data_IF_995026939198
#
_entry.id   IF_995026939198
#
_cell.length_a   1.000
_cell.length_b   1.000
_cell.length_c   1.000
_cell.angle_alpha   90.00
_cell.angle_beta   90.00
_cell.angle_gamma   90.00
#
_symmetry.space_group_name_H-M   'P 1'
#
loop_
_entity.id
_entity.type
_entity.pdbx_description
1 polymer ?
#
# COMPACT_ATOMS: atom_id res chain seq x y z
N UNK A 1 43.34 43.82 -20.53
CA UNK A 1 42.08 43.28 -19.56
C UNK A 1 40.50 43.42 -20.08
N UNK A 2 39.99 42.45 -20.30
CA UNK A 2 38.45 42.79 -20.84
C UNK A 2 37.88 43.36 -20.14
N UNK A 3 36.93 44.73 -20.56
CA UNK A 3 35.99 45.41 -20.27
C UNK A 3 34.98 44.80 -19.64
N UNK A 4 34.09 45.07 -18.33
CA UNK A 4 33.28 44.29 -17.74
C UNK A 4 32.42 44.91 -18.79
N UNK A 5 31.18 44.38 -19.14
CA UNK A 5 30.16 45.12 -19.42
C UNK A 5 29.31 46.08 -18.36
N UNK A 6 28.48 47.06 -18.94
CA UNK A 6 27.84 48.06 -17.91
C UNK A 6 26.30 47.14 -17.55
N UNK A 7 26.06 47.37 -16.03
CA UNK A 7 25.17 47.01 -15.33
C UNK A 7 23.91 47.19 -15.79
N UNK A 8 23.03 46.06 -16.07
CA UNK A 8 22.18 46.12 -16.37
C UNK A 8 21.02 45.61 -15.55
N UNK A 9 19.75 46.30 -15.05
CA UNK A 9 18.67 46.70 -14.09
C UNK A 9 17.55 45.02 -14.43
N UNK A 10 17.37 44.65 -16.14
CA UNK A 10 16.49 43.95 -16.38
C UNK A 10 17.11 42.99 -17.74
N UNK A 11 16.70 42.07 -17.64
CA UNK A 11 16.95 40.87 -18.67
C UNK A 11 16.90 41.37 -20.04
N UNK A 12 17.97 40.64 -20.81
CA UNK A 12 17.33 41.24 -22.20
C UNK A 12 17.24 40.15 -23.44
N UNK A 13 16.63 39.08 -22.44
CA UNK A 13 16.28 37.82 -23.27
C UNK A 13 15.39 37.40 -21.77
N UNK A 14 14.06 36.40 -22.42
CA UNK A 14 14.28 35.77 -21.29
C UNK A 14 15.24 34.86 -20.41
N UNK A 15 14.96 34.51 -19.40
CA UNK A 15 16.08 34.48 -18.23
C UNK A 15 15.10 33.32 -17.20
N UNK A 16 15.51 32.01 -17.13
CA UNK A 16 15.13 31.42 -15.76
C UNK A 16 16.16 31.20 -15.15
N UNK A 17 15.88 31.78 -13.70
CA UNK A 17 17.38 31.37 -12.87
C UNK A 17 16.65 30.99 -11.51
N UNK A 18 17.01 30.18 -11.14
CA UNK A 18 16.89 29.28 -9.85
C UNK A 18 18.08 29.41 -8.65
N UNK A 19 17.71 30.09 -7.65
CA UNK A 19 18.89 31.14 -6.49
C UNK A 19 18.51 29.91 -5.04
N UNK A 20 19.62 29.05 -5.37
CA UNK A 20 19.67 28.01 -3.62
C UNK A 20 21.11 29.13 -3.01
N UNK A 21 20.29 29.71 -1.97
CA UNK A 21 21.36 29.93 -1.23
C UNK A 21 22.42 29.29 0.02
N UNK A 22 22.05 28.04 -0.05
CA UNK A 22 22.81 26.93 0.77
C UNK A 22 23.60 25.85 -0.44
N UNK A 23 24.67 25.52 -0.14
CA UNK A 23 25.14 24.57 -0.57
C UNK A 23 25.41 23.14 -0.61
N UNK A 24 25.18 22.89 0.92
CA UNK A 24 24.88 21.57 1.85
C UNK A 24 23.56 21.07 1.53
N UNK A 25 22.54 21.38 0.70
CA UNK A 25 21.62 20.81 -0.01
C UNK A 25 22.41 19.77 -1.26
N UNK A 26 23.36 19.93 -1.97
CA UNK A 26 24.17 18.91 -3.02
C UNK A 26 25.25 17.80 -1.97
N UNK A 27 24.93 18.04 -0.73
CA UNK A 27 25.71 17.30 0.07
C UNK A 27 25.11 15.93 0.41
N UNK A 28 25.74 14.64 -0.08
CA UNK A 28 24.76 13.03 0.00
C UNK A 28 24.48 13.07 1.06
N UNK A 29 25.49 13.29 2.61
CA UNK A 29 24.70 13.18 3.91
C UNK A 29 23.07 13.88 3.86
N UNK A 30 22.86 14.59 3.35
CA UNK A 30 21.66 15.50 3.69
C UNK A 30 20.37 15.17 2.66
N UNK A 31 20.61 14.02 1.92
CA UNK A 31 19.70 13.67 1.56
C UNK A 31 19.94 11.70 0.80
N UNK A 32 20.44 11.21 1.45
CA UNK A 32 20.72 9.59 1.31
C UNK A 32 20.85 9.42 2.33
N UNK A 33 20.88 8.15 3.25
CA UNK A 33 21.10 7.70 4.98
C UNK A 33 22.53 6.55 4.47
N UNK A 34 23.77 7.26 5.15
CA UNK A 34 25.13 6.80 4.60
C UNK A 34 25.40 5.21 5.15
N UNK A 35 24.06 4.42 6.13
CA UNK A 35 23.98 3.38 6.58
C UNK A 35 23.19 2.24 5.47
N UNK A 36 22.26 2.69 5.08
CA UNK A 36 20.88 2.23 4.40
C UNK A 36 21.11 2.38 3.42
N UNK A 37 21.94 3.44 2.29
CA UNK A 37 21.60 4.09 1.35
C UNK A 37 20.08 4.72 0.96
N UNK A 38 19.43 4.69 2.03
CA UNK A 38 18.00 4.91 1.62
C UNK A 38 17.77 6.62 1.17
N UNK A 39 16.96 7.22 0.90
CA UNK A 39 16.74 8.38 0.78
C UNK A 39 15.86 9.18 2.12
N UNK A 40 16.87 10.05 2.48
CA UNK A 40 15.89 10.73 3.48
C UNK A 40 15.58 11.92 3.15
N UNK A 41 15.85 12.79 2.20
CA UNK A 41 15.21 13.88 1.97
C UNK A 41 15.19 13.94 0.11
N UNK A 42 14.48 15.12 -0.31
CA UNK A 42 14.06 15.21 -1.71
C UNK A 42 14.71 15.77 -2.11
N UNK A 43 16.32 16.90 -1.69
CA UNK A 43 16.79 17.40 -2.33
C UNK A 43 17.36 17.44 -3.61
N UNK A 44 17.91 15.38 -3.95
CA UNK A 44 18.68 15.47 -5.16
C UNK A 44 17.22 15.37 -6.28
N UNK A 45 16.33 15.32 -5.94
CA UNK A 45 15.42 15.21 -6.78
C UNK A 45 14.57 16.76 -7.37
N UNK A 46 14.25 17.43 -6.16
CA UNK A 46 14.86 18.84 -6.32
C UNK A 46 15.57 19.20 -7.47
N UNK A 47 16.60 19.44 -7.39
CA UNK A 47 17.99 20.02 -8.15
C UNK A 47 17.78 19.03 -9.32
N UNK A 48 17.66 17.79 -9.55
CA UNK A 48 17.51 17.28 -10.65
C UNK A 48 16.45 17.68 -11.73
N UNK A 49 15.06 17.78 -10.94
CA UNK A 49 14.34 18.85 -11.56
C UNK A 49 14.06 20.04 -12.12
N UNK A 50 15.03 20.85 -10.98
CA UNK A 50 15.21 22.10 -11.50
C UNK A 50 16.41 21.96 -12.99
N UNK A 51 17.19 21.38 -12.45
CA UNK A 51 17.72 21.26 -13.96
C UNK A 51 17.32 21.21 -15.34
N UNK A 52 16.28 19.59 -14.95
CA UNK A 52 15.68 19.19 -15.95
C UNK A 52 14.31 20.33 -16.60
N UNK A 53 13.77 21.38 -15.69
CA UNK A 53 13.60 22.44 -16.17
C UNK A 53 14.06 23.63 -17.03
N UNK A 54 15.72 24.00 -16.54
CA UNK A 54 16.24 24.92 -16.99
C UNK A 54 16.34 24.61 -18.24
N UNK A 55 17.25 23.01 -18.70
CA UNK A 55 17.61 22.66 -19.38
C UNK A 55 16.19 22.03 -20.69
N UNK A 56 14.95 22.30 -20.83
CA UNK A 56 13.59 21.38 -21.27
C UNK A 56 13.01 22.60 -22.02
N UNK A 57 12.27 21.67 -22.85
CA UNK A 57 11.37 22.85 -24.08
C UNK A 57 10.09 22.86 -22.70
N UNK A 58 9.68 24.46 -23.30
CA UNK A 58 8.76 24.97 -21.85
C UNK A 58 7.56 24.21 -21.88
N UNK A 59 6.91 23.86 -23.19
CA UNK A 59 5.78 23.22 -23.88
C UNK A 59 5.63 21.79 -23.13
N UNK A 60 7.06 21.22 -22.72
CA UNK A 60 7.19 19.78 -22.21
C UNK A 60 6.84 19.85 -20.25
N UNK A 61 7.41 20.65 -20.21
CA UNK A 61 7.28 20.83 -18.17
C UNK A 61 5.93 21.43 -18.14
N UNK A 62 5.46 22.10 -18.49
CA UNK A 62 3.96 22.05 -18.40
C UNK A 62 2.82 21.36 -18.56
N UNK A 63 3.21 20.01 -19.00
CA UNK A 63 2.90 18.71 -19.46
C UNK A 63 3.10 17.93 -18.24
N UNK A 64 4.50 17.96 -17.47
CA UNK A 64 4.93 17.10 -16.12
C UNK A 64 4.50 18.18 -14.91
N UNK A 65 4.22 19.07 -14.99
CA UNK A 65 3.43 19.84 -14.21
C UNK A 65 2.26 19.02 -13.11
N UNK A 66 1.64 18.38 -13.69
CA UNK A 66 0.69 17.45 -13.09
C UNK A 66 1.26 16.22 -12.48
N UNK A 67 2.06 17.22 -11.29
CA UNK A 67 2.60 16.06 -10.63
C UNK A 67 1.18 14.86 -10.39
N UNK A 68 1.54 13.78 -10.51
CA UNK A 68 -0.21 12.91 -9.94
C UNK A 68 -0.26 13.01 -8.92
N UNK A 69 -1.81 13.88 -8.40
CA UNK A 69 -1.82 14.05 -7.01
C UNK A 69 -2.04 12.43 -6.48
N UNK A 70 -1.20 12.57 -5.37
CA UNK A 70 -1.30 11.48 -4.63
C UNK A 70 -2.55 11.29 -4.25
N UNK A 71 -3.74 10.66 -4.95
CA UNK A 71 -5.01 10.48 -4.16
C UNK A 71 -5.35 9.19 -3.24
N UNK A 72 -4.51 9.07 -1.68
CA UNK A 72 -4.52 8.07 -1.25
C UNK A 72 -5.93 7.84 -1.20
N UNK A 73 -6.50 6.57 -0.97
CA UNK A 73 -8.28 6.12 -0.33
C UNK A 73 -8.36 5.92 0.68
N UNK A 74 -8.59 7.34 1.52
CA UNK A 74 -8.99 7.12 2.84
C UNK A 74 -9.72 6.01 3.02
N UNK A 75 -10.95 6.20 2.24
CA UNK A 75 -11.82 4.29 2.94
C UNK A 75 -11.90 3.42 2.63
N UNK A 76 -10.50 3.15 1.98
CA UNK A 76 -10.00 2.11 1.71
C UNK A 76 -8.91 1.94 3.00
N UNK A 77 -7.89 2.71 2.80
CA UNK A 77 -6.79 2.72 3.92
C UNK A 77 -7.53 2.62 6.11
N UNK A 78 -9.01 2.64 5.67
CA UNK A 78 -9.57 2.74 7.03
C UNK A 78 -10.26 1.07 7.33
N UNK A 79 -10.45 0.56 5.58
CA UNK A 79 -11.45 -0.75 6.17
C UNK A 79 -10.11 -1.29 6.11
N UNK A 80 -8.77 -1.47 5.65
CA UNK A 80 -7.47 -2.06 5.81
C UNK A 80 -7.26 -2.17 7.26
N UNK A 81 -7.18 -0.87 7.87
CA UNK A 81 -6.48 -0.88 9.26
C UNK A 81 -7.69 -1.33 10.07
N UNK A 82 -8.94 -1.63 10.03
CA UNK A 82 -10.12 -2.24 10.34
C UNK A 82 -10.14 -3.49 10.36
N UNK A 83 -9.82 -4.24 9.21
CA UNK A 83 -9.75 -5.56 9.32
C UNK A 83 -8.25 -6.19 9.66
N UNK A 84 -7.08 -5.73 9.59
CA UNK A 84 -6.11 -5.70 10.60
C UNK A 84 -5.91 -5.47 11.72
N UNK A 85 -6.65 -4.74 12.81
CA UNK A 85 -7.29 -4.84 14.02
C UNK A 85 -7.90 -6.09 14.46
N UNK A 86 -8.90 -6.66 13.47
CA UNK A 86 -10.01 -7.94 13.91
C UNK A 86 -9.12 -9.26 14.04
N UNK A 87 -8.22 -9.02 12.57
CA UNK A 87 -7.06 -10.27 12.75
C UNK A 87 -6.19 -10.37 13.58
N UNK A 88 -5.57 -9.41 13.83
CA UNK A 88 -4.37 -9.26 14.86
C UNK A 88 -5.53 -9.86 16.50
N UNK A 89 -6.29 -8.89 16.74
CA UNK A 89 -7.09 -9.90 17.69
C UNK A 89 -7.17 -10.33 17.96
N UNK A 90 -7.75 -11.59 16.91
CA UNK A 90 -8.11 -13.02 16.53
C UNK A 90 -6.94 -13.97 16.64
N UNK A 91 -5.22 -13.40 16.13
CA UNK A 91 -4.72 -14.02 15.90
C UNK A 91 -3.71 -14.05 17.69
N UNK A 92 -3.84 -13.04 18.23
CA UNK A 92 -3.91 -13.41 19.62
C UNK A 92 -4.40 -13.87 20.32
N UNK A 93 -5.88 -13.79 20.33
CA UNK A 93 -6.50 -15.15 21.41
C UNK A 93 -6.25 -16.07 20.86
N UNK A 94 -5.79 -16.63 19.93
CA UNK A 94 -5.59 -18.18 19.26
C UNK A 94 -4.18 -18.29 19.53
N UNK A 95 -3.07 -17.45 19.51
CA UNK A 95 -1.78 -18.09 20.34
C UNK A 95 -1.66 -17.69 21.39
N UNK A 96 -2.51 -17.13 22.44
CA UNK A 96 -2.79 -17.28 23.87
C UNK A 96 -3.39 -18.60 24.13
N UNK A 97 -4.48 -19.05 23.40
CA UNK A 97 -4.52 -20.45 23.81
C UNK A 97 -3.95 -21.71 23.80
N UNK A 98 -3.17 -21.33 22.03
CA UNK A 98 -2.34 -22.36 21.98
C UNK A 98 -0.94 -22.62 22.82
N UNK A 99 -0.50 -21.51 23.25
CA UNK A 99 0.71 -21.05 24.59
C UNK A 99 0.05 -22.17 26.14
N UNK A 100 -1.38 -21.47 26.20
CA UNK A 100 -1.94 -22.55 27.67
C UNK A 100 -1.91 -23.63 26.99
N UNK A 101 -2.28 -24.66 26.36
CA UNK A 101 -3.03 -25.99 25.72
C UNK A 101 -1.35 -26.46 25.68
N UNK A 102 -0.21 -25.89 25.30
CA UNK A 102 1.17 -26.60 25.20
C UNK A 102 1.31 -26.44 26.76
N UNK A 103 1.52 -25.20 26.96
CA UNK A 103 1.97 -25.59 28.56
C UNK A 103 1.62 -26.35 29.16
N UNK A 104 0.02 -27.16 29.76
CA UNK A 104 -0.60 -27.76 29.91
C UNK A 104 -0.13 -29.07 29.93
N UNK A 105 0.84 -29.28 28.81
CA UNK A 105 0.38 -30.65 27.82
C UNK A 105 2.08 -31.08 28.09
N UNK A 106 2.97 -29.52 28.01
CA UNK A 106 4.03 -29.82 28.88
C UNK A 106 4.64 -30.41 30.18
N UNK A 107 3.81 -29.90 31.05
CA UNK A 107 3.51 -30.14 32.67
C UNK A 107 3.17 -31.72 33.05
N UNK A 108 2.34 -32.17 32.07
CA UNK A 108 1.83 -33.42 31.62
C UNK A 108 2.87 -34.68 31.38
N UNK A 109 3.54 -33.94 30.09
CA UNK A 109 4.57 -35.53 29.53
C UNK A 109 5.31 -35.05 30.16
N UNK A 110 5.92 -33.60 31.13
CA UNK A 110 7.30 -33.66 31.74
C UNK A 110 6.70 -34.86 33.01
N UNK A 111 5.99 -34.58 33.32
CA UNK A 111 5.47 -35.65 34.72
C UNK A 111 5.69 -37.20 34.23
N UNK A 112 4.75 -37.42 33.31
CA UNK A 112 5.17 -39.02 32.21
C UNK A 112 6.87 -38.72 32.20
N UNK A 113 7.21 -38.65 31.93
CA UNK A 113 9.11 -38.38 31.87
C UNK A 113 10.11 -38.50 32.88
N UNK A 114 9.67 -37.95 33.61
CA UNK A 114 9.87 -38.02 35.16
C UNK A 114 9.73 -39.56 35.72
N UNK A 115 9.41 -40.46 34.83
CA UNK A 115 9.20 -42.21 35.47
C UNK A 115 7.10 -42.13 36.30
N UNK A 116 6.58 -41.15 36.52
CA UNK A 116 5.07 -41.26 36.99
C UNK A 116 4.34 -41.69 36.34
N UNK A 117 3.72 -43.08 36.99
CA UNK A 117 2.57 -43.42 36.61
C UNK A 117 1.08 -42.57 36.19
N UNK A 118 0.55 -41.90 35.01
CA UNK A 118 0.23 -41.24 35.10
C UNK A 118 -1.52 -42.16 34.71
N UNK A 119 -2.20 -41.48 35.26
CA UNK A 119 -3.84 -41.87 35.36
C UNK A 119 -4.28 -42.59 33.91
N UNK A 120 -5.67 -42.99 33.95
CA UNK A 120 -6.13 -43.27 32.48
C UNK A 120 -6.85 -41.77 32.25
N UNK A 121 -6.99 -41.11 33.10
CA UNK A 121 -7.90 -39.43 33.06
C UNK A 121 -6.88 -38.54 31.92
N UNK A 122 -5.43 -38.41 32.89
CA UNK A 122 -4.30 -38.08 32.75
C UNK A 122 -3.93 -38.06 30.93
N UNK A 123 -3.76 -39.60 30.88
CA UNK A 123 -3.68 -40.10 29.67
C UNK A 123 -5.12 -39.79 28.50
N UNK A 124 -5.89 -39.35 28.56
CA UNK A 124 -6.78 -39.01 27.92
C UNK A 124 -7.16 -37.45 27.55
N UNK A 125 -6.69 -36.66 29.23
CA UNK A 125 -6.37 -34.95 28.88
C UNK A 125 -5.04 -34.94 27.84
N UNK A 126 -4.09 -35.08 28.30
CA UNK A 126 -2.80 -35.32 26.93
C UNK A 126 -3.46 -35.56 25.32
N UNK A 127 -4.59 -36.33 25.01
CA UNK A 127 -4.81 -36.75 23.93
C UNK A 127 -6.10 -35.63 23.81
N UNK A 128 -6.80 -35.48 24.60
CA UNK A 128 -7.58 -33.59 23.88
C UNK A 128 -6.54 -32.77 23.44
N UNK A 129 -5.74 -32.21 25.05
CA UNK A 129 -4.89 -31.09 24.65
C UNK A 129 -3.86 -31.21 23.15
N UNK A 130 -3.78 -31.98 23.06
CA UNK A 130 -2.84 -32.38 22.01
C UNK A 130 -3.53 -32.20 20.33
N UNK A 131 -4.93 -32.31 20.41
CA UNK A 131 -6.29 -32.46 19.41
C UNK A 131 -5.90 -30.72 19.66
N UNK A 132 -6.97 -30.28 20.74
CA UNK A 132 -6.73 -28.88 20.74
C UNK A 132 -5.67 -28.20 20.64
N UNK A 133 -4.67 -28.39 20.31
CA UNK A 133 -3.37 -27.65 19.74
C UNK A 133 -3.07 -27.96 18.23
N UNK A 134 -3.22 -28.67 18.16
CA UNK A 134 -3.77 -29.00 16.65
C UNK A 134 -4.70 -28.46 15.54
N UNK A 135 -6.01 -28.15 16.44
CA UNK A 135 -6.82 -27.42 15.59
C UNK A 135 -6.57 -25.97 16.13
N UNK A 136 -6.00 -25.51 17.04
CA UNK A 136 -5.87 -23.87 17.15
C UNK A 136 -4.97 -23.54 16.27
N UNK A 137 -3.82 -24.71 15.84
CA UNK A 137 -2.59 -24.39 14.76
C UNK A 137 -3.23 -24.33 13.41
N UNK A 138 -4.05 -24.83 13.12
CA UNK A 138 -5.22 -25.04 12.09
C UNK A 138 -5.63 -23.64 11.64
N UNK A 139 -6.78 -22.90 12.89
CA UNK A 139 -7.10 -22.05 13.11
C UNK A 139 -6.51 -20.66 12.41
N UNK A 140 -4.93 -20.63 13.04
CA UNK A 140 -3.63 -19.93 13.09
C UNK A 140 -3.70 -19.54 11.35
N UNK A 141 -3.53 -21.06 11.02
CA UNK A 141 -3.12 -20.75 9.35
C UNK A 141 -4.38 -20.63 8.73
N UNK A 142 -5.80 -20.35 9.15
CA UNK A 142 -6.93 -19.97 8.49
C UNK A 142 -6.84 -18.40 8.55
N UNK A 143 -6.66 -17.99 9.52
CA UNK A 143 -6.41 -15.91 10.04
C UNK A 143 -5.22 -15.73 8.78
N UNK A 144 -4.32 -16.12 8.32
CA UNK A 144 -3.22 -15.76 7.64
C UNK A 144 -3.57 -15.77 6.06
N UNK A 145 -4.22 -17.08 6.35
CA UNK A 145 -5.22 -17.14 4.35
C UNK A 145 -6.17 -16.15 4.75
N UNK A 146 -7.40 -15.69 5.41
CA UNK A 146 -8.24 -14.85 5.62
C UNK A 146 -7.53 -13.22 5.74
N UNK A 147 -6.63 -12.98 5.89
CA UNK A 147 -5.89 -11.77 6.12
C UNK A 147 -5.57 -11.43 4.44
N UNK A 148 -5.43 -12.65 3.41
CA UNK A 148 -4.73 -12.12 2.45
C UNK A 148 -6.09 -12.11 1.39
N UNK A 149 -6.93 -12.77 1.47
CA UNK A 149 -8.29 -12.91 0.85
C UNK A 149 -9.60 -11.76 1.12
N UNK A 150 -9.36 -11.16 2.33
CA UNK A 150 -10.69 -10.30 2.33
C UNK A 150 -9.80 -9.39 1.81
N UNK A 151 -8.58 -8.82 2.13
CA UNK A 151 -7.99 -7.14 1.68
C UNK A 151 -8.42 -7.04 0.03
N UNK A 152 -7.84 -8.72 -0.48
CA UNK A 152 -7.92 -8.50 -2.15
C UNK A 152 -9.25 -8.66 -2.55
N UNK A 153 -10.27 -8.88 -1.98
CA UNK A 153 -11.74 -9.16 -2.52
C UNK A 153 -12.16 -7.25 -2.63
N UNK A 154 -11.90 -6.63 -0.82
CA UNK A 154 -12.66 -5.44 -1.09
C UNK A 154 -11.71 -4.95 -1.97
N UNK A 155 -10.49 -4.82 -2.02
CA UNK A 155 -9.35 -4.04 -2.96
C UNK A 155 -9.45 -4.09 -4.59
N UNK A 156 -10.44 -5.29 -4.96
CA UNK A 156 -10.86 -5.79 -6.37
C UNK A 156 -12.43 -5.44 -6.65
N UNK A 157 -13.35 -5.55 -5.61
CA UNK A 157 -14.83 -5.06 -5.88
C UNK A 157 -14.46 -3.40 -5.98
N UNK A 158 -13.99 -2.59 -4.88
CA UNK A 158 -13.58 -1.21 -5.38
C UNK A 158 -12.91 -0.74 -6.74
N UNK A 159 -11.99 -1.16 -6.86
CA UNK A 159 -11.17 -1.23 -8.20
C UNK A 159 -12.47 -1.44 -9.35
N UNK A 160 -12.85 -2.64 -9.27
CA UNK A 160 -14.12 -2.72 -10.35
C UNK A 160 -14.74 -2.19 -10.91
N UNK A 161 -15.21 -1.69 -9.79
CA UNK A 161 -16.24 0.21 -9.91
C UNK A 161 -15.97 0.78 -10.42
N UNK A 162 -14.80 1.50 -9.54
CA UNK A 162 -14.22 2.63 -10.43
C UNK A 162 -13.58 2.64 -12.19
N UNK A 163 -12.97 1.04 -12.11
CA UNK A 163 -12.35 1.30 -13.71
C UNK A 163 -13.66 0.87 -14.67
N UNK A 164 -14.77 0.24 -14.23
CA UNK A 164 -15.80 -0.32 -15.38
C UNK A 164 -17.01 0.77 -15.29
N UNK A 165 -17.38 1.47 -14.34
CA UNK A 165 -18.48 1.96 -13.87
C UNK A 165 -18.40 2.79 -15.15
N UNK A 166 -17.32 3.59 -15.53
CA UNK A 166 -17.19 4.67 -16.51
C UNK A 166 -17.78 4.04 -18.07
N UNK A 167 -16.67 2.55 -18.26
CA UNK A 167 -17.09 2.35 -19.89
C UNK A 167 -18.48 2.38 -19.85
N UNK A 168 -18.78 1.53 -19.09
CA UNK A 168 -20.47 1.11 -18.92
C UNK A 168 -21.52 1.66 -19.14
N UNK A 169 -21.64 2.56 -18.37
CA UNK A 169 -22.05 3.98 -18.44
C UNK A 169 -22.35 4.92 -19.97
N UNK A 170 -21.32 4.38 -20.43
CA UNK A 170 -20.97 5.11 -21.56
C UNK A 170 -21.78 4.34 -22.77
N UNK A 171 -21.38 3.03 -22.74
CA UNK A 171 -21.72 2.24 -23.66
C UNK A 171 -23.85 1.77 -23.58
N UNK A 172 -24.39 1.80 -21.77
CA UNK A 172 -25.49 2.09 -22.26
C UNK A 172 -26.01 3.30 -23.02
N UNK A 173 -25.16 4.74 -22.34
CA UNK A 173 -25.90 5.54 -23.18
C UNK A 173 -25.93 5.59 -24.89
N UNK A 174 -24.73 5.11 -25.15
CA UNK A 174 -24.40 4.32 -26.48
C UNK A 174 -25.89 3.83 -27.11
N UNK A 175 -25.80 2.57 -26.50
CA UNK A 175 -26.79 1.75 -27.24
C UNK A 175 -27.86 2.36 -26.85
N UNK A 176 -28.58 2.89 -25.85
CA UNK A 176 -29.92 3.60 -25.63
C UNK A 176 -29.76 4.55 -27.28
N UNK A 177 -29.06 5.12 -27.29
CA UNK A 177 -29.09 5.88 -28.32
C UNK A 177 -29.39 5.48 -29.43
N UNK A 178 -28.37 4.60 -29.96
CA UNK A 178 -28.66 3.56 -31.22
C UNK A 178 -29.96 3.00 -31.54
N UNK A 179 -30.60 2.66 -30.14
CA UNK A 179 -32.33 2.26 -30.44
C UNK A 179 -32.87 2.97 -30.70
N UNK A 180 -33.13 4.50 -30.03
CA UNK A 180 -33.52 5.31 -30.17
C UNK A 180 -33.92 5.50 -31.48
N UNK A 181 -32.72 6.39 -31.92
CA UNK A 181 -32.31 6.21 -33.46
C UNK A 181 -32.69 5.30 -34.63
N UNK A 182 -32.86 4.25 -33.90
CA UNK A 182 -33.29 2.69 -35.12
C UNK A 182 -34.69 3.14 -34.83
N UNK A 183 -35.34 3.45 -34.21
CA UNK A 183 -37.14 3.05 -34.23
C UNK A 183 -37.40 4.42 -34.79
N UNK A 184 -37.00 5.56 -34.72
CA UNK A 184 -37.32 6.79 -35.54
C UNK A 184 -36.89 6.86 -37.11
N UNK A 185 -36.54 5.67 -37.40
CA UNK A 185 -36.22 5.65 -38.70
C UNK A 185 -36.80 4.23 -39.92
N UNK A 186 -37.75 3.93 -38.35
CA UNK A 186 -38.44 2.40 -39.37
C UNK A 186 -40.30 3.25 -39.20
N UNK A 187 -40.55 4.88 -39.41
CA UNK A 187 -41.46 5.26 -39.24
C UNK A 187 -41.49 6.16 -41.06
N UNK A 188 -41.48 5.36 -41.91
CA UNK A 188 -41.49 5.62 -43.20
C UNK A 188 -41.56 4.57 -44.49
N UNK A 189 -42.68 4.01 -44.26
CA UNK A 189 -43.58 3.36 -45.60
C UNK A 189 -44.79 4.17 -45.78
#
# INVERSE_FOLDING_TARGET
MAKVPPFTSRSEVPAEVIFVADADAFDDGFYVNPQTNAPISDNAAFILNALDNLGGDEALTALRSRAPAARPMDRVDDLRAAARDRLYNEQQRLEKLLADAEGRLNLLEGRRKSGATLTAEELAEIDSYRTQASDIRKQLRGVEREFRRDIDALAGQLQFINVWLGPIIVGLIGIGMFIWRSRRRGGKA
#
